data_IF_602657464588
#
_entry.id   IF_602657464588
#
_cell.length_a   1.000
_cell.length_b   1.000
_cell.length_c   1.000
_cell.angle_alpha   90.00
_cell.angle_beta   90.00
_cell.angle_gamma   90.00
#
_symmetry.space_group_name_H-M   'P 1'
#
loop_
_entity.id
_entity.type
_entity.pdbx_description
1 polymer ?
#
# COMPACT_ATOMS: atom_id res chain seq x y z
N UNK A 1 -43.06 -55.29 19.84
CA UNK A 1 -44.11 -56.35 19.58
C UNK A 1 -44.49 -56.29 21.26
N UNK A 2 -45.67 -57.73 21.67
CA UNK A 2 -45.99 -58.04 22.72
C UNK A 2 -44.58 -58.11 24.09
N UNK A 3 -43.59 -58.20 24.01
CA UNK A 3 -42.41 -58.53 24.39
C UNK A 3 -41.43 -57.64 24.97
N UNK A 4 -41.90 -55.76 24.02
CA UNK A 4 -41.01 -54.91 24.35
C UNK A 4 -40.91 -53.84 23.23
N UNK A 5 -39.89 -52.90 23.47
CA UNK A 5 -39.68 -52.23 22.51
C UNK A 5 -37.99 -52.24 22.38
N UNK A 6 -37.35 -51.80 21.44
CA UNK A 6 -36.03 -51.83 21.29
C UNK A 6 -35.52 -50.14 20.77
N UNK A 7 -34.81 -49.18 21.13
CA UNK A 7 -35.01 -47.96 20.65
C UNK A 7 -33.49 -47.90 20.01
N UNK A 8 -32.84 -47.29 19.02
CA UNK A 8 -31.30 -46.82 18.78
C UNK A 8 -31.71 -45.22 18.13
N UNK A 9 -30.34 -44.62 18.61
CA UNK A 9 -29.93 -43.51 18.34
C UNK A 9 -29.11 -43.45 17.30
N UNK A 10 -30.07 -42.13 16.26
CA UNK A 10 -29.01 -41.77 14.97
C UNK A 10 -28.59 -40.37 15.02
N UNK A 11 -27.51 -40.42 14.67
CA UNK A 11 -26.83 -39.27 14.51
C UNK A 11 -26.99 -38.56 13.04
N UNK A 12 -27.47 -37.75 12.61
CA UNK A 12 -27.41 -37.33 11.18
C UNK A 12 -26.81 -35.53 11.34
N UNK A 13 -25.67 -35.70 10.72
CA UNK A 13 -24.80 -34.31 10.17
C UNK A 13 -25.08 -33.82 8.34
N UNK A 14 -25.57 -32.50 8.80
CA UNK A 14 -26.25 -32.19 7.24
C UNK A 14 -24.79 -30.74 7.27
N UNK A 15 -23.93 -30.69 6.31
CA UNK A 15 -23.25 -29.79 6.11
C UNK A 15 -23.37 -28.88 4.86
N UNK A 16 -22.97 -27.83 5.20
CA UNK A 16 -22.93 -26.60 3.65
C UNK A 16 -22.26 -27.34 2.04
N UNK A 17 -22.22 -26.65 1.34
CA UNK A 17 -21.41 -26.63 0.39
C UNK A 17 -20.32 -25.72 0.62
N UNK A 18 -19.25 -26.25 0.14
CA UNK A 18 -18.03 -25.72 0.54
C UNK A 18 -18.08 -24.42 -0.35
N UNK A 19 -17.50 -23.05 -0.23
CA UNK A 19 -16.95 -22.09 -0.67
C UNK A 19 -16.29 -22.76 -2.36
N UNK A 20 -16.59 -21.69 -2.90
CA UNK A 20 -15.84 -22.55 -4.43
C UNK A 20 -14.97 -21.22 -5.57
N UNK A 21 -14.29 -21.02 -6.27
CA UNK A 21 -14.09 -20.32 -7.26
C UNK A 21 -14.33 -18.76 -6.92
N UNK A 22 -13.28 -18.33 -5.63
CA UNK A 22 -13.11 -17.14 -4.49
C UNK A 22 -12.28 -16.24 -6.23
N UNK A 23 -12.54 -15.38 -6.63
CA UNK A 23 -11.98 -14.29 -7.23
C UNK A 23 -12.40 -12.49 -6.74
N UNK A 24 -10.64 -12.26 -6.82
CA UNK A 24 -10.72 -10.59 -6.78
C UNK A 24 -10.62 -10.12 -8.40
N UNK A 25 -11.20 -8.81 -8.98
CA UNK A 25 -10.69 -8.62 -9.55
C UNK A 25 -10.67 -6.95 -9.69
N UNK A 26 -9.38 -6.33 -9.89
CA UNK A 26 -8.42 -6.66 -10.01
C UNK A 26 -7.93 -7.63 -8.96
N UNK A 27 -6.60 -8.63 -9.13
CA UNK A 27 -6.16 -9.50 -7.92
C UNK A 27 -5.08 -8.81 -7.64
N UNK A 28 -4.21 -7.52 -8.11
CA UNK A 28 -3.15 -7.01 -7.79
C UNK A 28 -3.53 -5.74 -7.84
N UNK A 29 -2.76 -4.43 -6.64
CA UNK A 29 -2.98 -3.50 -6.22
C UNK A 29 -1.69 -2.76 -6.64
N UNK A 30 -1.34 -1.39 -6.63
CA UNK A 30 -0.28 -0.73 -6.66
C UNK A 30 -0.93 0.57 -5.63
N UNK A 31 -0.95 1.28 -4.88
CA UNK A 31 -1.60 2.41 -4.33
C UNK A 31 -0.39 2.58 -3.91
N UNK A 32 -1.11 4.59 -3.47
CA UNK A 32 -0.05 5.54 -2.70
C UNK A 32 -0.60 5.55 -1.51
N UNK A 33 0.47 5.64 -0.61
CA UNK A 33 0.22 5.93 0.85
C UNK A 33 -0.62 7.29 0.73
N UNK A 34 -1.58 7.47 1.85
CA UNK A 34 -1.98 8.66 1.99
C UNK A 34 -3.60 8.65 0.95
N UNK A 35 -3.54 7.97 0.21
CA UNK A 35 -4.91 7.56 -0.97
C UNK A 35 -5.48 6.63 -1.36
N UNK A 36 -6.91 6.69 -0.85
CA UNK A 36 -7.70 5.81 -0.87
C UNK A 36 -7.81 4.71 -1.78
N UNK A 37 -7.78 3.43 -1.46
CA UNK A 37 -8.12 2.61 -2.44
C UNK A 37 -9.34 2.37 -2.96
N UNK A 38 -9.24 2.14 -4.66
CA UNK A 38 -10.62 1.66 -4.95
C UNK A 38 -11.18 0.35 -4.47
N UNK A 39 -12.28 0.49 -3.50
CA UNK A 39 -12.79 -0.77 -2.92
C UNK A 39 -13.04 -1.63 -3.55
N UNK A 40 -12.57 -3.30 -3.60
CA UNK A 40 -12.63 -4.32 -4.17
C UNK A 40 -13.49 -5.52 -3.47
N UNK A 41 -14.12 -6.01 -4.33
CA UNK A 41 -15.32 -7.30 -3.74
C UNK A 41 -15.18 -8.41 -4.33
N UNK A 42 -14.76 -9.54 -3.36
CA UNK A 42 -14.99 -10.73 -4.47
C UNK A 42 -16.03 -11.10 -4.96
N UNK A 43 -15.75 -11.98 -5.81
CA UNK A 43 -16.94 -13.42 -6.09
C UNK A 43 -16.41 -14.26 -5.96
N UNK A 44 -17.54 -15.08 -5.62
CA UNK A 44 -17.64 -16.87 -5.07
C UNK A 44 -18.85 -17.48 -5.78
N UNK A 45 -18.55 -18.45 -5.91
CA UNK A 45 -19.20 -19.87 -6.53
C UNK A 45 -19.63 -21.17 -4.98
N UNK A 46 -20.28 -21.70 -4.94
CA UNK A 46 -20.46 -23.17 -4.02
C UNK A 46 -21.29 -22.45 -3.21
N UNK A 47 -20.81 -22.83 -1.92
CA UNK A 47 -22.11 -22.53 -0.74
C UNK A 47 -21.46 -21.21 -0.28
N UNK A 48 -22.59 -20.18 0.00
CA UNK A 48 -22.81 -18.95 0.90
C UNK A 48 -21.75 -18.94 1.80
N UNK A 49 -20.17 -17.94 1.64
CA UNK A 49 -19.49 -17.49 2.48
C UNK A 49 -20.36 -17.10 3.79
N UNK A 50 -19.86 -17.56 5.59
CA UNK A 50 -19.81 -17.06 6.12
C UNK A 50 -18.69 -15.96 6.78
N UNK A 51 -18.18 -16.57 5.98
CA UNK A 51 -16.38 -15.01 7.44
C UNK A 51 -15.31 -15.59 6.21
N UNK A 52 -14.96 -14.06 6.09
CA UNK A 52 -13.42 -14.24 5.33
C UNK A 52 -12.34 -13.24 5.98
N UNK A 53 -11.36 -14.11 5.67
CA UNK A 53 -10.04 -13.76 6.60
C UNK A 53 -8.71 -13.51 5.81
N UNK A 54 -8.07 -12.88 6.25
CA UNK A 54 -6.72 -12.40 4.97
C UNK A 54 -5.19 -12.47 6.01
N UNK A 55 -4.19 -13.39 5.65
CA UNK A 55 -2.95 -13.71 5.74
C UNK A 55 -2.06 -13.44 4.77
N UNK A 56 -0.95 -12.58 5.13
CA UNK A 56 -0.63 -11.96 6.31
C UNK A 56 -1.35 -10.64 6.46
N UNK A 57 -1.54 -9.90 7.74
CA UNK A 57 -2.09 -8.60 7.87
C UNK A 57 -1.81 -7.91 6.95
N UNK A 58 -2.71 -6.84 5.98
CA UNK A 58 -3.15 -6.24 5.46
C UNK A 58 -1.98 -4.67 6.09
N UNK A 59 -1.35 -3.96 4.84
CA UNK A 59 -0.84 -2.96 5.28
C UNK A 59 -2.15 -1.83 6.45
N UNK A 60 -1.01 -0.91 7.21
CA UNK A 60 -1.63 -0.15 8.02
C UNK A 60 -2.64 0.98 7.31
N UNK A 61 -3.92 0.79 7.23
CA UNK A 61 -4.61 1.65 6.95
C UNK A 61 -5.97 1.15 6.01
N UNK A 62 -5.54 -0.27 5.76
CA UNK A 62 -6.00 -1.24 4.92
C UNK A 62 -6.76 -2.07 5.33
N UNK A 63 -8.09 -2.92 5.05
CA UNK A 63 -8.84 -3.63 6.36
C UNK A 63 -9.76 -4.61 5.11
N UNK A 64 -10.05 -5.90 5.45
CA UNK A 64 -10.75 -6.75 4.73
C UNK A 64 -11.90 -6.70 5.97
N UNK A 65 -13.51 -7.00 5.04
CA UNK A 65 -14.75 -6.98 6.00
C UNK A 65 -15.35 -8.18 6.17
N UNK A 66 -14.93 -8.69 7.22
CA UNK A 66 -15.18 -10.12 7.50
C UNK A 66 -16.61 -10.84 7.00
N UNK A 67 -17.33 -10.19 6.94
CA UNK A 67 -19.04 -10.42 6.29
C UNK A 67 -18.77 -10.84 4.55
N UNK A 68 -18.07 -9.34 4.34
CA UNK A 68 -18.24 -9.67 2.80
C UNK A 68 -16.74 -9.91 2.00
N UNK A 69 -15.73 -9.91 2.37
CA UNK A 69 -14.71 -9.83 2.34
C UNK A 69 -13.89 -8.77 1.13
N UNK A 70 -15.35 -7.73 1.20
CA UNK A 70 -14.49 -6.79 0.57
C UNK A 70 -13.06 -5.89 1.14
N UNK A 71 -12.02 -5.69 0.46
CA UNK A 71 -10.87 -5.07 0.67
C UNK A 71 -10.89 -3.75 0.30
N UNK A 72 -10.62 -2.60 1.92
CA UNK A 72 -11.27 -1.44 1.25
C UNK A 72 -9.94 -0.54 2.10
N UNK A 73 -9.33 1.25 2.27
CA UNK A 73 -9.15 1.97 3.26
C UNK A 73 -8.05 2.71 2.58
N UNK A 74 -7.12 3.19 3.39
CA UNK A 74 -6.18 4.65 2.85
C UNK A 74 -5.52 4.06 3.78
N UNK A 75 -4.13 3.37 2.85
CA UNK A 75 -2.79 2.81 3.37
C UNK A 75 -1.74 4.27 4.36
N UNK A 76 -1.71 3.95 5.17
CA UNK A 76 -0.49 5.06 6.11
C UNK A 76 0.76 4.58 6.00
N UNK A 77 1.32 3.47 5.86
CA UNK A 77 2.64 2.67 5.87
C UNK A 77 3.15 2.07 4.45
N UNK A 78 4.12 2.37 3.64
CA UNK A 78 4.51 2.11 2.95
C UNK A 78 4.72 0.06 2.55
N UNK A 79 4.61 -0.47 1.80
CA UNK A 79 4.73 -1.92 1.74
C UNK A 79 5.33 -2.49 0.39
N UNK A 80 5.82 -3.31 0.19
CA UNK A 80 7.00 -3.72 -0.85
C UNK A 80 5.68 -5.09 -1.51
N UNK A 81 5.95 -5.15 -2.69
CA UNK A 81 5.01 -5.85 -3.10
C UNK A 81 4.66 -7.48 -2.45
N UNK A 82 3.58 -7.84 -1.31
CA UNK A 82 2.89 -8.83 -0.74
C UNK A 82 2.00 -9.44 -1.20
N UNK A 83 1.79 -10.95 -1.34
CA UNK A 83 1.20 -11.45 -1.73
C UNK A 83 0.25 -11.63 -0.27
N UNK A 84 -1.05 -11.83 -1.06
CA UNK A 84 -2.21 -11.87 0.77
C UNK A 84 -2.84 -12.80 0.35
N UNK A 85 -2.97 -14.01 1.47
CA UNK A 85 -4.00 -15.01 0.86
C UNK A 85 -5.47 -14.52 1.72
N UNK A 86 -6.09 -15.30 0.64
CA UNK A 86 -7.57 -15.05 1.36
C UNK A 86 -8.34 -15.90 1.42
N UNK A 87 -9.42 -16.20 2.68
CA UNK A 87 -9.93 -17.47 2.94
C UNK A 87 -11.12 -17.19 3.32
N UNK A 88 -12.06 -17.93 2.65
CA UNK A 88 -13.49 -17.73 2.64
C UNK A 88 -14.21 -18.99 3.15
N UNK A 89 -14.43 -19.39 4.14
CA UNK A 89 -15.10 -19.59 5.12
C UNK A 89 -16.49 -20.15 5.66
N UNK A 90 -17.46 -20.97 5.65
CA UNK A 90 -18.84 -21.78 5.78
C UNK A 90 -18.68 -22.94 7.27
N UNK A 91 -19.61 -23.70 7.17
CA UNK A 91 -19.28 -25.01 7.99
C UNK A 91 -19.31 -26.25 7.05
N UNK A 92 -19.58 -26.05 5.91
CA UNK A 92 -18.80 -27.00 4.69
C UNK A 92 -17.37 -27.78 4.73
N UNK A 93 -16.55 -25.82 4.79
CA UNK A 93 -15.61 -26.01 4.49
C UNK A 93 -14.86 -24.77 3.90
N UNK A 94 -13.91 -24.28 3.88
CA UNK A 94 -13.61 -23.31 2.96
C UNK A 94 -12.51 -23.36 1.48
N UNK A 95 -12.62 -22.04 0.79
CA UNK A 95 -11.48 -22.26 -0.32
C UNK A 95 -10.55 -20.50 -0.23
N UNK A 96 -9.61 -20.64 -0.95
CA UNK A 96 -8.67 -19.67 -1.08
C UNK A 96 -8.33 -19.26 -2.44
N UNK A 97 -8.28 -17.82 -1.90
CA UNK A 97 -7.50 -16.89 -2.94
C UNK A 97 -6.29 -15.67 -2.74
N UNK A 98 -5.81 -15.39 -3.92
CA UNK A 98 -4.59 -14.89 -3.47
C UNK A 98 -4.71 -13.05 -4.38
N UNK A 99 -4.28 -11.83 -3.28
CA UNK A 99 -4.25 -11.05 -3.69
C UNK A 99 -2.56 -10.49 -3.33
N UNK A 100 -2.17 -9.56 -4.61
CA UNK A 100 -1.25 -8.69 -4.45
C UNK A 100 -1.30 -7.28 -4.05
N UNK A 101 -0.54 -6.99 -3.30
CA UNK A 101 -0.36 -5.42 -2.84
C UNK A 101 0.79 -5.01 -2.29
N UNK A 102 1.07 -3.76 -3.32
CA UNK A 102 1.90 -2.83 -3.16
C UNK A 102 1.68 -1.22 -2.41
N UNK A 103 2.28 -1.02 -1.60
CA UNK A 103 1.93 0.50 -1.50
C UNK A 103 3.40 1.68 -1.13
N UNK A 104 2.74 2.38 -2.65
CA UNK A 104 4.40 3.26 -2.84
C UNK A 104 4.02 4.70 -1.96
N UNK A 105 5.22 5.04 -1.80
CA UNK A 105 5.05 6.92 -1.47
C UNK A 105 4.73 7.83 -2.63
N UNK A 106 4.16 8.67 -1.74
CA UNK A 106 3.98 10.31 -2.95
C UNK A 106 5.26 10.38 -3.69
N UNK A 107 5.40 10.77 -4.87
CA UNK A 107 6.22 11.33 -5.81
C UNK A 107 6.79 12.62 -5.08
N UNK A 108 7.60 13.05 -4.64
CA UNK A 108 8.41 14.45 -4.78
C UNK A 108 7.78 15.09 -6.23
N UNK A 109 7.02 16.31 -6.02
CA UNK A 109 7.01 16.94 -7.54
C UNK A 109 6.84 18.67 -7.41
N UNK A 110 7.05 19.61 -8.16
CA UNK A 110 7.45 20.83 -8.63
C UNK A 110 8.57 21.36 -7.60
N UNK A 111 9.58 21.58 -7.98
CA UNK A 111 10.94 21.60 -6.97
C UNK A 111 10.78 23.25 -7.92
N UNK A 112 11.01 23.85 -6.47
CA UNK A 112 11.54 25.69 -6.54
C UNK A 112 12.13 25.92 -6.19
N UNK A 113 13.20 26.55 -6.72
CA UNK A 113 14.07 27.56 -6.17
C UNK A 113 13.13 28.92 -6.15
N UNK A 114 13.74 29.85 -5.14
CA UNK A 114 13.57 31.32 -5.39
C UNK A 114 14.26 32.08 -4.30
N UNK A 115 14.85 33.10 -5.16
CA UNK A 115 15.01 33.12 -6.77
C UNK A 115 15.47 32.33 -7.76
N UNK A 116 15.26 31.66 -8.64
CA UNK A 116 15.61 30.71 -9.41
C UNK A 116 16.99 31.23 -10.90
N UNK A 117 17.21 32.25 -10.22
CA UNK A 117 18.72 32.89 -11.32
C UNK A 117 19.00 33.61 -9.78
N UNK A 118 20.48 33.41 -10.28
CA UNK A 118 21.99 34.03 -9.00
C UNK A 118 23.01 34.33 -9.82
N UNK A 119 23.13 35.95 -9.16
CA UNK A 119 24.61 36.44 -9.97
C UNK A 119 25.23 37.10 -8.88
N UNK A 120 26.39 35.86 -8.77
CA UNK A 120 27.28 35.45 -7.64
C UNK A 120 28.55 36.89 -7.88
N UNK A 121 29.08 37.23 -7.21
CA UNK A 121 30.89 37.89 -7.44
C UNK A 121 31.88 36.59 -6.30
N UNK A 122 32.46 36.29 -7.23
CA UNK A 122 33.85 35.77 -7.06
C UNK A 122 34.40 35.93 -5.89
N UNK A 123 34.56 34.94 -4.85
CA UNK A 123 35.49 35.66 -3.05
C UNK A 123 34.28 35.79 -2.94
N UNK A 124 32.96 36.38 -2.82
CA UNK A 124 31.69 36.36 -1.91
C UNK A 124 31.22 35.89 -2.01
N UNK A 125 30.40 34.69 -0.61
CA UNK A 125 29.37 34.62 -0.13
C UNK A 125 28.56 34.68 -0.67
N UNK A 126 27.82 34.07 -1.44
CA UNK A 126 26.04 33.70 -1.61
C UNK A 126 25.51 33.77 -0.50
N UNK A 127 24.19 34.51 -0.33
CA UNK A 127 23.48 34.21 0.48
C UNK A 127 22.50 32.72 0.21
N UNK A 128 22.29 31.83 1.32
CA UNK A 128 22.20 30.50 0.86
C UNK A 128 20.22 30.44 0.26
N UNK A 129 19.86 29.39 -0.08
CA UNK A 129 19.10 29.30 -0.88
C UNK A 129 18.11 27.97 -0.54
N UNK A 130 17.17 27.43 -0.12
CA UNK A 130 16.47 26.14 0.40
C UNK A 130 15.51 26.25 -1.09
N UNK A 131 15.04 24.68 -1.28
CA UNK A 131 13.78 24.48 -2.85
C UNK A 131 12.76 24.80 -1.46
N UNK A 132 11.66 24.60 -2.35
CA UNK A 132 10.89 24.23 -2.09
C UNK A 132 10.28 22.83 -2.71
N UNK A 133 9.54 22.21 -2.73
CA UNK A 133 8.87 20.70 -3.07
C UNK A 133 7.92 20.22 -2.74
N UNK A 134 7.01 20.08 -3.65
CA UNK A 134 5.35 19.44 -3.44
C UNK A 134 5.35 17.89 -3.72
N UNK A 135 4.24 17.42 -3.28
CA UNK A 135 4.20 16.09 -3.45
C UNK A 135 4.73 15.16 -2.05
N UNK A 136 5.43 14.01 -2.46
CA UNK A 136 6.32 13.42 -1.21
C UNK A 136 7.44 13.95 -0.89
N UNK A 137 8.05 13.13 0.78
CA UNK A 137 9.06 13.94 0.80
C UNK A 137 10.00 13.54 -0.01
N UNK A 138 10.89 14.49 -0.42
CA UNK A 138 12.52 14.62 -0.99
C UNK A 138 13.52 13.93 0.15
N UNK A 139 14.03 12.55 -0.31
CA UNK A 139 15.28 11.97 0.57
C UNK A 139 16.50 12.63 0.15
N UNK A 140 16.62 12.70 -1.31
CA UNK A 140 18.23 12.99 -1.72
C UNK A 140 17.64 14.62 -2.63
N UNK A 141 18.96 15.19 -2.72
CA UNK A 141 19.07 16.18 -3.89
C UNK A 141 20.04 16.06 -4.26
N UNK A 142 20.14 16.44 -5.70
CA UNK A 142 21.31 16.30 -7.00
C UNK A 142 21.09 17.34 -7.51
N UNK A 143 22.43 17.75 -8.83
CA UNK A 143 22.15 18.62 -9.29
C UNK A 143 23.42 18.31 -10.81
N UNK A 144 22.38 18.79 -11.85
CA UNK A 144 23.28 19.11 -13.13
C UNK A 144 22.41 20.33 -14.03
N UNK A 145 23.96 20.41 -14.36
CA UNK A 145 25.33 20.42 -14.81
C UNK A 145 25.64 20.73 -12.88
N UNK A 146 27.13 20.64 -12.48
CA UNK A 146 27.58 20.58 -11.87
C UNK A 146 27.76 22.18 -11.50
N UNK A 147 27.50 22.52 -10.01
CA UNK A 147 27.25 23.94 -9.59
C UNK A 147 29.22 24.65 -9.92
N UNK A 148 29.17 25.67 -10.46
CA UNK A 148 30.42 26.15 -10.13
C UNK A 148 31.49 25.97 -9.23
N UNK A 149 32.22 26.10 -9.02
CA UNK A 149 33.21 25.64 -7.50
C UNK A 149 33.09 26.60 -6.83
N UNK A 150 33.08 26.17 -5.35
CA UNK A 150 33.13 26.92 -4.35
C UNK A 150 31.25 27.20 -4.20
N UNK A 151 30.59 27.01 -4.96
CA UNK A 151 28.82 26.35 -4.57
C UNK A 151 28.74 25.02 -4.70
N UNK A 152 28.11 24.53 -3.74
CA UNK A 152 27.59 23.81 -3.29
C UNK A 152 25.84 23.19 -3.07
N UNK A 153 25.78 21.77 -3.24
CA UNK A 153 24.26 21.57 -2.90
C UNK A 153 24.10 20.69 -1.36
N UNK A 154 23.18 20.86 -0.45
CA UNK A 154 23.32 19.89 0.39
C UNK A 154 21.90 18.75 0.29
N UNK A 155 22.82 17.63 -0.29
CA UNK A 155 22.05 16.12 -0.55
C UNK A 155 21.00 15.92 0.65
N UNK A 156 20.94 16.57 1.23
CA UNK A 156 19.81 16.28 2.22
C UNK A 156 18.75 17.18 2.77
N UNK A 157 19.27 18.68 2.32
CA UNK A 157 18.09 19.58 2.37
C UNK A 157 17.95 20.03 1.02
N UNK A 158 18.88 20.32 0.18
CA UNK A 158 18.86 20.62 -1.18
C UNK A 158 19.25 22.24 -1.22
N UNK A 159 19.67 22.68 0.02
CA UNK A 159 20.11 24.07 0.39
C UNK A 159 21.30 24.61 -1.02
N UNK A 160 21.21 25.54 -1.60
CA UNK A 160 22.95 25.81 -2.50
C UNK A 160 23.58 26.86 -1.27
N UNK A 161 24.09 26.87 -1.52
CA UNK A 161 25.18 27.56 -0.35
C UNK A 161 26.50 27.37 -0.98
N UNK A 162 27.62 28.47 -0.71
CA UNK A 162 28.87 28.69 -0.73
C UNK A 162 29.54 30.09 -1.19
N UNK A 163 30.95 30.25 -1.67
CA UNK A 163 31.56 31.24 -2.31
C UNK A 163 32.41 30.49 -3.70
N UNK A 164 31.88 31.08 -4.46
CA UNK A 164 32.49 30.91 -5.94
C UNK A 164 34.06 31.26 -5.98
N UNK A 165 34.83 30.36 -6.62
CA UNK A 165 35.89 30.63 -6.46
C UNK A 165 36.28 30.68 -8.13
N UNK A 166 35.51 30.89 -8.76
CA UNK A 166 35.72 30.97 -10.36
C UNK A 166 34.83 31.68 -11.23
N UNK A 167 35.63 32.09 -12.19
CA UNK A 167 34.34 32.70 -12.85
C UNK A 167 33.36 32.15 -14.17
#
# INVERSE_FOLDING_TARGET
NSGGSASANIDITVNDVIPSSITYSPDWFVITKGSPMSAVTPSASGGAVVTWSIDPVLPTGLSINPSTGRISGTPTALSTLTTYTITATNTGGFDTTTVDITVNDVIPSTVTYTPNSFTETKGTAMTSVTPTANGGPVTSWEVSPTLPNGISIDANTGEISGTPTVI
#
